data_IF_827666030195
#
_entry.id   IF_827666030195
#
_cell.length_a   1.000
_cell.length_b   1.000
_cell.length_c   1.000
_cell.angle_alpha   90.00
_cell.angle_beta   90.00
_cell.angle_gamma   90.00
#
_symmetry.space_group_name_H-M   'P 1'
#
loop_
_entity.id
_entity.type
_entity.pdbx_description
1 polymer ?
#
# COMPACT_ATOMS: atom_id res chain seq x y z
N UNK A 1 4.11 15.65 4.81
CA UNK A 1 4.28 14.70 6.39
C UNK A 1 5.49 14.45 6.51
N UNK A 2 6.57 14.43 5.69
CA UNK A 2 8.13 14.27 6.48
C UNK A 2 8.62 15.48 6.98
N UNK A 3 8.65 16.62 6.07
CA UNK A 3 8.79 18.04 6.79
C UNK A 3 8.42 18.25 7.90
N UNK A 4 7.00 18.40 8.36
CA UNK A 4 5.83 18.67 9.38
C UNK A 4 6.48 18.10 10.32
N UNK A 5 6.90 16.51 10.43
CA UNK A 5 7.43 16.10 11.74
C UNK A 5 9.06 16.25 11.73
N UNK A 6 9.46 16.44 11.15
CA UNK A 6 11.22 16.82 11.67
C UNK A 6 10.78 18.86 12.16
N UNK A 7 10.28 19.49 11.58
CA UNK A 7 9.62 21.04 12.42
C UNK A 7 8.57 21.02 13.82
N UNK A 8 7.73 20.43 14.06
CA UNK A 8 6.93 19.93 15.00
C UNK A 8 8.15 19.79 16.46
N UNK A 9 7.77 20.81 17.15
CA UNK A 9 8.72 20.41 18.47
C UNK A 9 8.92 19.10 19.61
N UNK A 10 9.39 17.94 19.95
CA UNK A 10 9.69 17.40 20.68
C UNK A 10 8.55 16.86 21.59
N UNK A 11 7.95 18.18 22.61
CA UNK A 11 7.25 18.34 23.11
C UNK A 11 5.61 18.12 23.37
N UNK A 12 5.61 18.76 21.78
CA UNK A 12 4.37 18.84 21.30
C UNK A 12 3.84 17.20 20.56
N UNK A 13 4.82 16.81 19.72
CA UNK A 13 4.79 15.34 19.47
C UNK A 13 4.41 14.70 20.37
N UNK A 14 5.06 14.43 21.40
CA UNK A 14 4.76 13.80 22.80
C UNK A 14 3.16 13.97 23.26
N UNK A 15 3.17 14.80 23.20
CA UNK A 15 1.33 15.53 23.31
C UNK A 15 0.51 15.22 22.28
N UNK A 16 0.45 14.70 21.59
CA UNK A 16 0.15 14.27 20.21
C UNK A 16 -0.16 13.10 19.68
N UNK A 17 0.86 12.05 20.40
CA UNK A 17 1.25 10.76 20.29
C UNK A 17 2.31 10.47 18.45
N UNK A 18 2.58 11.48 18.79
CA UNK A 18 3.32 11.28 17.36
C UNK A 18 5.28 10.87 17.99
N UNK A 19 5.39 10.47 19.08
CA UNK A 19 6.05 10.24 19.46
C UNK A 19 6.19 8.59 20.35
N UNK A 20 6.92 7.94 19.91
CA UNK A 20 6.65 6.47 21.12
C UNK A 20 7.39 6.50 22.18
N UNK A 21 6.90 6.25 23.63
CA UNK A 21 7.83 6.10 24.73
C UNK A 21 7.98 4.60 24.83
N UNK A 22 9.24 4.19 24.72
CA UNK A 22 10.25 3.62 24.77
C UNK A 22 10.80 2.75 23.62
N UNK A 23 10.50 1.82 23.26
CA UNK A 23 11.63 1.13 22.13
C UNK A 23 11.73 2.21 20.64
N UNK A 24 12.30 2.17 19.99
CA UNK A 24 12.42 2.39 18.33
C UNK A 24 13.82 3.43 18.29
N UNK A 25 13.61 4.08 17.09
CA UNK A 25 15.11 4.32 16.55
C UNK A 25 14.61 6.21 16.26
N UNK A 26 15.56 6.54 16.67
CA UNK A 26 15.50 8.35 16.52
C UNK A 26 15.63 8.32 14.97
N UNK A 27 14.75 9.62 14.23
CA UNK A 27 14.58 9.56 12.93
C UNK A 27 15.74 10.56 12.54
N UNK A 28 16.44 9.94 11.75
CA UNK A 28 17.36 10.89 10.58
C UNK A 28 17.44 11.46 9.36
N UNK A 29 17.24 12.50 9.15
CA UNK A 29 16.55 13.52 7.99
C UNK A 29 16.73 12.92 6.74
N UNK A 30 18.52 12.21 6.49
CA UNK A 30 18.80 11.81 5.59
C UNK A 30 18.17 10.71 4.89
N UNK A 31 17.55 9.79 5.71
CA UNK A 31 17.04 8.30 5.24
C UNK A 31 15.83 8.40 4.71
N UNK A 32 14.78 9.52 5.70
CA UNK A 32 13.38 10.04 5.61
C UNK A 32 13.52 10.97 3.89
N UNK A 33 14.18 11.27 3.71
CA UNK A 33 14.44 12.26 2.40
C UNK A 33 15.21 11.48 1.20
N UNK A 34 15.65 10.46 1.58
CA UNK A 34 16.45 9.68 0.52
C UNK A 34 15.71 8.71 -0.09
N UNK A 35 14.32 8.18 0.89
CA UNK A 35 13.42 7.36 0.48
C UNK A 35 14.14 5.85 1.15
N UNK A 36 15.02 5.83 2.25
CA UNK A 36 15.93 4.63 2.44
C UNK A 36 15.56 4.27 3.95
N UNK A 37 14.10 5.02 4.44
CA UNK A 37 13.68 4.60 5.90
C UNK A 37 13.85 3.20 6.00
N UNK A 38 13.48 2.35 4.72
CA UNK A 38 12.54 0.95 5.16
C UNK A 38 13.90 0.20 5.25
N UNK A 39 15.08 0.29 4.39
CA UNK A 39 16.52 0.13 4.79
C UNK A 39 16.98 0.42 6.39
N UNK A 40 16.19 1.71 6.65
CA UNK A 40 16.63 1.79 8.23
C UNK A 40 16.02 1.04 9.64
N UNK A 41 14.93 1.09 8.87
CA UNK A 41 14.48 -0.05 9.74
C UNK A 41 14.53 -1.01 9.59
N UNK A 42 15.37 -1.79 9.21
CA UNK A 42 15.97 -3.21 8.53
C UNK A 42 16.84 -3.49 9.29
N UNK A 43 17.86 -2.49 9.36
CA UNK A 43 19.11 -2.31 9.96
C UNK A 43 19.27 -2.27 11.85
N UNK A 44 17.79 -1.34 12.01
CA UNK A 44 17.91 -1.26 13.50
C UNK A 44 17.00 -2.56 14.13
N UNK A 45 16.36 -2.97 12.75
CA UNK A 45 15.15 -3.93 13.60
C UNK A 45 14.19 -3.53 14.38
N UNK A 46 13.79 -2.02 14.00
CA UNK A 46 12.71 -1.73 15.00
C UNK A 46 12.51 -0.64 14.07
N UNK A 47 10.82 0.15 14.17
CA UNK A 47 10.23 1.25 14.00
C UNK A 47 10.76 2.61 14.30
N UNK A 48 10.52 3.34 13.56
CA UNK A 48 10.84 5.16 14.75
C UNK A 48 10.24 4.99 15.44
N UNK A 49 10.78 5.76 16.20
CA UNK A 49 9.88 6.10 17.14
C UNK A 49 9.16 7.27 16.96
N UNK A 50 9.16 7.98 15.56
CA UNK A 50 8.29 8.94 15.33
C UNK A 50 7.37 8.23 14.66
N UNK A 51 5.63 8.41 15.48
CA UNK A 51 4.86 7.32 14.93
C UNK A 51 4.49 7.28 13.54
N UNK A 52 4.36 8.79 12.98
CA UNK A 52 3.58 9.14 11.01
C UNK A 52 4.35 8.32 10.68
N UNK A 53 5.57 8.39 10.81
CA UNK A 53 6.91 8.06 9.92
C UNK A 53 6.83 6.35 9.84
N UNK A 54 6.34 5.51 10.88
CA UNK A 54 6.40 4.20 10.62
C UNK A 54 5.43 3.58 9.40
N UNK A 55 4.64 4.14 8.58
CA UNK A 55 4.03 3.68 7.46
C UNK A 55 4.82 3.81 5.91
N UNK A 56 5.93 4.60 6.19
CA UNK A 56 6.95 5.50 5.03
C UNK A 56 7.23 4.33 4.25
N UNK A 57 7.67 3.24 5.30
CA UNK A 57 8.82 1.97 4.90
C UNK A 57 8.60 1.97 3.20
N UNK A 58 6.52 1.47 2.96
CA UNK A 58 6.08 0.91 1.72
C UNK A 58 6.32 2.22 0.81
N UNK A 59 6.01 3.57 0.98
CA UNK A 59 6.37 4.39 0.05
C UNK A 59 7.61 4.34 -0.53
N UNK A 60 8.48 3.88 0.64
CA UNK A 60 10.36 3.69 0.17
C UNK A 60 10.15 2.78 -1.07
N UNK A 61 9.43 1.44 -0.71
CA UNK A 61 9.61 0.21 -1.51
C UNK A 61 8.98 0.77 -3.40
N UNK A 62 7.91 1.43 -2.74
CA UNK A 62 7.13 2.25 -4.18
C UNK A 62 8.13 2.70 -4.96
N UNK A 63 8.71 3.73 -4.40
CA UNK A 63 9.97 4.78 -5.46
C UNK A 63 11.08 3.67 -5.50
N UNK A 64 11.48 2.68 -5.18
CA UNK A 64 12.24 2.26 -5.51
C UNK A 64 12.08 1.34 -6.18
N UNK A 65 11.09 0.79 -6.06
CA UNK A 65 10.24 -0.19 -7.48
C UNK A 65 10.37 1.12 -9.10
N UNK A 66 9.94 1.81 -8.55
CA UNK A 66 9.35 2.64 -9.81
C UNK A 66 11.31 3.23 -10.60
N UNK A 67 11.48 3.38 -9.56
CA UNK A 67 13.63 3.29 -10.42
C UNK A 67 13.82 2.16 -10.66
N UNK A 68 13.34 1.03 -10.31
CA UNK A 68 14.02 -0.05 -10.63
C UNK A 68 13.38 -0.23 -12.16
N UNK A 69 12.19 0.12 -11.86
CA UNK A 69 11.07 -0.44 -13.10
C UNK A 69 11.73 0.71 -14.20
N UNK A 70 11.31 1.68 -14.19
CA UNK A 70 12.23 2.71 -15.35
C UNK A 70 13.58 2.48 -15.72
N UNK A 71 14.81 1.78 -15.01
CA UNK A 71 15.57 1.32 -15.26
C UNK A 71 14.94 0.18 -16.37
N UNK A 72 14.48 -0.97 -16.05
CA UNK A 72 14.08 -2.25 -16.40
C UNK A 72 13.57 -2.04 -17.30
N UNK A 73 12.44 -0.69 -18.17
CA UNK A 73 12.33 -0.53 -19.48
C UNK A 73 12.88 0.19 -19.66
N UNK A 74 14.26 1.07 -19.82
CA UNK A 74 15.38 1.44 -21.06
C UNK A 74 16.02 0.60 -20.78
N UNK A 75 16.46 -0.22 -20.32
CA UNK A 75 17.60 -1.62 -20.64
C UNK A 75 16.94 -2.91 -21.65
N UNK A 76 15.92 -3.13 -21.14
CA UNK A 76 15.08 -4.32 -21.73
C UNK A 76 14.42 -4.18 -22.96
N UNK A 77 14.60 -5.13 -24.09
CA UNK A 77 13.25 -4.52 -25.38
C UNK A 77 12.00 -5.19 -24.97
N UNK A 78 10.92 -4.60 -25.01
CA UNK A 78 9.96 -4.96 -24.91
C UNK A 78 9.23 -6.02 -24.99
N UNK A 79 9.99 -6.98 -25.59
CA UNK A 79 9.91 -8.33 -26.60
C UNK A 79 9.98 -9.41 -25.39
N UNK A 80 11.06 -9.06 -23.64
CA UNK A 80 11.86 -9.49 -23.06
C UNK A 80 10.87 -9.10 -21.48
N UNK A 81 9.88 -7.89 -21.36
CA UNK A 81 9.52 -7.62 -20.50
C UNK A 81 8.79 -8.71 -19.91
N UNK A 82 7.98 -9.25 -20.70
CA UNK A 82 7.14 -10.36 -19.95
C UNK A 82 8.25 -11.55 -18.94
N UNK A 83 9.31 -11.76 -19.97
CA UNK A 83 10.48 -13.09 -19.16
C UNK A 83 10.97 -12.09 -17.56
N UNK A 84 10.90 -11.14 -17.83
CA UNK A 84 11.70 -10.18 -16.59
C UNK A 84 10.26 -10.58 -15.40
N UNK A 85 9.42 -10.05 -15.79
CA UNK A 85 7.74 -9.67 -14.64
C UNK A 85 7.99 -10.78 -14.12
N UNK A 86 7.81 -12.47 -14.80
CA UNK A 86 8.15 -13.59 -14.24
C UNK A 86 9.35 -13.45 -13.58
N UNK A 87 10.72 -13.30 -13.52
CA UNK A 87 11.63 -13.20 -13.23
C UNK A 87 11.82 -12.43 -11.70
N UNK A 88 11.19 -11.22 -11.49
CA UNK A 88 10.95 -10.56 -10.58
C UNK A 88 9.99 -11.34 -9.30
N UNK A 89 9.30 -12.41 -10.00
CA UNK A 89 7.81 -13.00 -9.07
C UNK A 89 9.07 -14.25 -7.95
N UNK A 90 10.08 -14.78 -8.95
CA UNK A 90 11.27 -15.89 -8.52
C UNK A 90 11.78 -14.94 -7.88
N UNK A 91 12.51 -13.97 -8.15
CA UNK A 91 13.49 -13.14 -7.28
C UNK A 91 12.45 -12.71 -5.92
N UNK A 92 11.62 -12.51 -5.69
CA UNK A 92 10.80 -12.02 -4.68
C UNK A 92 10.31 -13.56 -3.47
N UNK A 93 9.90 -14.90 -4.43
CA UNK A 93 9.78 -15.91 -3.71
C UNK A 93 11.18 -16.87 -3.56
N UNK A 94 12.26 -16.29 -3.57
CA UNK A 94 13.73 -16.63 -3.73
C UNK A 94 14.00 -15.60 -2.34
N UNK A 95 13.89 -14.40 -2.53
CA UNK A 95 14.22 -13.75 -1.23
C UNK A 95 13.75 -13.60 -0.02
N UNK A 96 12.24 -14.20 -0.22
CA UNK A 96 11.56 -14.51 1.18
C UNK A 96 11.68 -15.98 1.97
N UNK A 97 12.08 -16.99 0.80
CA UNK A 97 12.48 -18.17 1.22
C UNK A 97 14.28 -18.43 1.95
N UNK A 98 14.81 -17.28 1.38
CA UNK A 98 16.61 -17.19 2.38
C UNK A 98 16.23 -16.40 3.37
N UNK A 99 14.95 -15.67 3.05
CA UNK A 99 15.17 -14.52 5.05
C UNK A 99 14.47 -15.31 5.90
N UNK A 100 13.57 -16.08 5.35
CA UNK A 100 13.17 -17.60 6.27
C UNK A 100 14.13 -18.03 7.09
N UNK A 101 14.92 -18.15 6.18
CA UNK A 101 16.20 -19.64 6.57
C UNK A 101 17.36 -19.24 7.33
N UNK A 102 17.71 -18.14 7.01
CA UNK A 102 19.27 -17.17 7.40
C UNK A 102 18.73 -16.12 8.52
N UNK A 103 17.85 -15.22 8.18
CA UNK A 103 17.27 -14.05 8.97
C UNK A 103 16.89 -13.68 10.13
N UNK A 104 15.59 -15.35 10.47
CA UNK A 104 14.70 -14.93 11.21
C UNK A 104 14.13 -13.80 11.94
N UNK A 105 14.14 -13.21 10.62
CA UNK A 105 13.71 -11.65 11.17
C UNK A 105 12.37 -11.31 10.10
N UNK A 106 11.08 -11.03 11.04
CA UNK A 106 9.82 -10.82 10.22
C UNK A 106 9.45 -9.30 9.51
N UNK A 107 10.54 -8.37 10.18
CA UNK A 107 10.62 -7.25 9.37
C UNK A 107 11.33 -6.85 8.26
N UNK A 108 12.51 -7.87 8.01
CA UNK A 108 13.16 -7.70 6.21
C UNK A 108 12.19 -8.50 5.48
N UNK A 109 11.08 -8.66 5.36
CA UNK A 109 10.19 -9.96 4.79
C UNK A 109 9.02 -8.89 4.35
N UNK A 110 8.84 -7.94 4.74
CA UNK A 110 8.10 -6.56 4.89
C UNK A 110 8.37 -4.98 4.55
N UNK A 111 9.37 -5.46 4.15
CA UNK A 111 10.09 -4.07 4.33
C UNK A 111 11.45 -3.44 3.50
N UNK A 112 11.79 -4.47 2.73
CA UNK A 112 12.87 -4.88 1.17
C UNK A 112 12.27 -5.29 0.28
N UNK A 113 12.31 -4.10 -0.65
CA UNK A 113 12.19 -4.58 -1.98
C UNK A 113 12.18 -5.57 -3.11
N UNK A 114 12.87 -6.51 -2.99
CA UNK A 114 13.47 -7.90 -3.37
C UNK A 114 12.30 -8.73 -2.72
N UNK A 115 11.82 -8.56 -1.53
CA UNK A 115 10.64 -9.49 -1.31
C UNK A 115 9.34 -9.08 -1.45
N UNK A 116 8.94 -7.79 -2.53
CA UNK A 116 7.89 -7.53 -2.69
C UNK A 116 7.58 -6.90 -3.64
N UNK A 117 8.85 -7.23 -5.12
CA UNK A 117 8.86 -7.47 -6.22
C UNK A 117 7.78 -7.79 -7.06
N UNK A 118 7.21 -8.87 -6.39
CA UNK A 118 5.73 -9.69 -6.94
C UNK A 118 4.49 -8.95 -7.13
N UNK A 119 4.41 -8.11 -5.66
CA UNK A 119 3.51 -7.50 -5.39
C UNK A 119 3.44 -6.59 -7.23
N UNK A 120 4.32 -5.46 -7.49
CA UNK A 120 4.39 -4.62 -8.78
C UNK A 120 4.63 -5.32 -10.12
N UNK A 121 5.35 -6.96 -9.66
CA UNK A 121 5.20 -7.67 -10.99
C UNK A 121 3.98 -8.47 -11.66
N UNK A 122 3.36 -8.73 -10.48
CA UNK A 122 1.50 -9.25 -11.52
C UNK A 122 0.74 -8.24 -11.30
N UNK A 123 1.39 -6.88 -10.68
CA UNK A 123 0.38 -5.35 -11.66
C UNK A 123 0.57 -5.70 -13.25
N UNK A 124 2.26 -5.68 -12.90
CA UNK A 124 2.89 -5.35 -14.12
C UNK A 124 2.60 -5.97 -15.70
N UNK A 125 2.22 -7.54 -15.54
CA UNK A 125 1.64 -8.50 -16.07
C UNK A 125 0.48 -8.02 -16.62
N UNK A 126 -0.68 -7.96 -15.90
CA UNK A 126 -1.80 -7.21 -16.29
C UNK A 126 -1.96 -6.13 -17.06
N UNK A 127 -1.04 -5.04 -16.49
CA UNK A 127 -0.96 -3.76 -17.58
C UNK A 127 0.12 -4.16 -18.88
N UNK A 128 0.96 -5.27 -19.14
CA UNK A 128 1.55 -5.82 -20.31
C UNK A 128 0.26 -6.01 -21.29
N UNK A 129 -0.32 -7.26 -20.55
CA UNK A 129 -1.61 -8.02 -21.34
C UNK A 129 -2.87 -6.77 -21.73
N UNK A 130 -2.82 -6.02 -21.14
CA UNK A 130 -3.80 -4.45 -21.35
C UNK A 130 -3.24 -3.91 -22.58
N UNK A 131 -2.18 -3.36 -22.54
CA UNK A 131 -1.27 -2.51 -23.88
C UNK A 131 -0.84 -3.51 -24.82
N UNK A 132 -0.38 -4.85 -25.07
CA UNK A 132 -0.64 -6.12 -25.86
C UNK A 132 -1.77 -6.47 -26.43
N UNK A 133 -2.59 -6.75 -25.47
CA UNK A 133 -4.00 -8.07 -26.26
C UNK A 133 -5.45 -7.17 -25.80
N UNK A 134 -5.49 -5.77 -25.64
CA UNK A 134 -6.34 -5.39 -25.08
C UNK A 134 -7.65 -6.00 -25.05
N UNK A 135 -8.23 -6.18 -26.51
CA UNK A 135 -9.18 -6.96 -27.15
C UNK A 135 -9.89 -7.65 -26.34
N UNK A 136 -8.59 -8.57 -26.82
CA UNK A 136 -8.94 -10.05 -26.57
C UNK A 136 -9.31 -10.39 -24.88
N UNK A 137 -8.85 -9.31 -23.85
CA UNK A 137 -9.12 -9.12 -22.50
C UNK A 137 -9.92 -8.71 -21.88
N UNK A 138 -10.72 -8.07 -22.60
CA UNK A 138 -12.13 -7.05 -23.12
C UNK A 138 -13.22 -8.44 -23.11
N UNK A 139 -12.44 -9.10 -24.39
CA UNK A 139 -13.92 -10.12 -25.31
C UNK A 139 -13.98 -11.40 -23.81
N UNK A 140 -12.68 -11.63 -24.10
CA UNK A 140 -12.74 -12.63 -22.62
C UNK A 140 -13.71 -12.42 -21.02
N UNK A 141 -13.68 -11.10 -20.43
CA UNK A 141 -13.83 -10.49 -19.25
C UNK A 141 -15.65 -10.52 -19.76
N UNK A 142 -15.63 -9.78 -21.21
CA UNK A 142 -17.21 -9.68 -21.52
C UNK A 142 -18.28 -11.57 -21.82
N UNK A 143 -17.30 -12.20 -22.19
CA UNK A 143 -18.34 -13.38 -22.07
C UNK A 143 -18.31 -13.75 -21.09
N UNK A 144 -17.40 -13.38 -20.01
CA UNK A 144 -18.03 -14.17 -18.21
C UNK A 144 -19.20 -13.95 -17.75
N UNK A 145 -20.60 -14.74 -17.29
CA UNK A 145 -21.50 -14.45 -17.05
C UNK A 145 -21.55 -13.50 -15.91
N UNK A 146 -23.07 -12.25 -15.90
CA UNK A 146 -22.45 -11.65 -14.81
C UNK A 146 -22.34 -12.56 -13.30
N UNK A 147 -22.96 -13.15 -13.26
CA UNK A 147 -23.56 -14.04 -11.84
C UNK A 147 -22.12 -14.23 -11.61
N UNK A 148 -21.00 -15.17 -12.46
CA UNK A 148 -19.90 -15.24 -12.35
C UNK A 148 -19.38 -14.27 -11.90
N UNK A 149 -19.06 -12.90 -12.17
CA UNK A 149 -18.26 -11.89 -12.23
C UNK A 149 -19.11 -11.21 -10.41
N UNK A 150 -19.39 -11.66 -10.83
CA UNK A 150 -20.23 -11.08 -8.95
C UNK A 150 -19.98 -11.74 -7.79
N UNK A 151 -19.92 -13.54 -8.23
CA UNK A 151 -19.50 -14.46 -7.13
C UNK A 151 -17.80 -14.01 -7.23
N UNK A 152 -17.33 -14.01 -8.41
CA UNK A 152 -15.48 -13.75 -8.29
C UNK A 152 -15.34 -12.37 -7.30
N UNK A 153 -16.32 -11.37 -7.43
CA UNK A 153 -16.18 -10.45 -6.88
C UNK A 153 -16.36 -10.70 -4.76
N UNK A 154 -17.43 -11.16 -4.97
CA UNK A 154 -17.18 -11.74 -3.54
C UNK A 154 -16.71 -12.42 -2.93
N UNK A 155 -16.08 -13.56 -3.78
CA UNK A 155 -14.87 -14.40 -2.99
C UNK A 155 -13.41 -14.07 -3.14
N UNK A 156 -12.92 -13.19 -3.65
CA UNK A 156 -12.09 -12.12 -3.74
C UNK A 156 -12.41 -11.00 -2.25
N UNK A 157 -13.23 -10.57 -2.09
CA UNK A 157 -13.61 -9.69 -1.07
C UNK A 157 -13.93 -10.23 0.26
N UNK A 158 -14.07 -11.64 0.36
CA UNK A 158 -14.26 -12.58 1.56
C UNK A 158 -12.57 -13.22 1.72
N UNK A 159 -11.75 -13.44 0.80
CA UNK A 159 -10.28 -14.17 0.64
C UNK A 159 -9.57 -12.53 1.52
N UNK A 160 -9.80 -11.57 0.71
CA UNK A 160 -9.00 -10.64 1.31
C UNK A 160 -9.46 -10.26 3.20
N UNK A 161 -10.48 -10.19 3.15
CA UNK A 161 -11.30 -9.66 4.33
C UNK A 161 -11.09 -10.69 5.54
N UNK A 162 -11.13 -12.38 5.35
CA UNK A 162 -10.64 -13.12 6.01
C UNK A 162 -9.40 -13.66 5.80
N UNK A 163 -8.21 -12.87 5.00
CA UNK A 163 -6.96 -13.43 4.59
C UNK A 163 -6.10 -13.97 6.02
N UNK A 164 -6.29 -13.53 7.20
CA UNK A 164 -5.78 -14.09 8.00
C UNK A 164 -5.88 -15.45 8.72
N UNK A 165 -7.36 -15.84 8.10
CA UNK A 165 -8.12 -17.53 8.31
C UNK A 165 -7.73 -18.10 7.07
N UNK A 166 -7.76 -17.52 6.02
CA UNK A 166 -8.07 -18.74 4.74
C UNK A 166 -6.37 -18.53 4.26
N UNK A 167 -5.33 -17.38 4.33
CA UNK A 167 -4.36 -17.48 4.37
C UNK A 167 -3.56 -17.17 5.12
N UNK A 168 -3.20 -17.88 6.09
CA UNK A 168 -2.21 -17.70 7.17
C UNK A 168 -1.14 -17.58 6.98
N UNK A 169 -0.47 -16.64 8.05
CA UNK A 169 0.99 -15.70 7.80
C UNK A 169 1.95 -16.63 8.65
N UNK A 170 1.91 -18.01 8.78
CA UNK A 170 3.05 -18.81 9.62
C UNK A 170 4.32 -18.76 9.38
N UNK A 171 5.40 -18.14 9.31
CA UNK A 171 6.66 -17.80 9.11
C UNK A 171 7.54 -19.31 8.61
N UNK A 172 7.95 -19.22 7.94
CA UNK A 172 8.59 -20.27 7.09
C UNK A 172 7.48 -20.90 6.44
N UNK A 173 6.44 -20.96 6.18
CA UNK A 173 5.62 -21.65 5.18
C UNK A 173 6.18 -21.32 3.58
N UNK A 174 5.71 -22.43 2.77
CA UNK A 174 5.15 -22.00 1.54
C UNK A 174 4.11 -20.81 1.27
N UNK A 175 3.35 -21.19 2.15
CA UNK A 175 1.97 -20.37 1.87
C UNK A 175 2.31 -18.72 2.53
N UNK A 176 3.57 -18.10 3.41
CA UNK A 176 4.05 -17.50 4.01
C UNK A 176 4.42 -16.73 2.97
N UNK A 177 5.50 -17.78 1.63
CA UNK A 177 6.09 -17.09 0.71
C UNK A 177 5.43 -17.05 -0.37
N UNK A 178 3.93 -17.80 -0.83
CA UNK A 178 3.37 -17.54 -1.85
C UNK A 178 1.95 -16.38 -1.42
N UNK A 179 2.30 -16.13 -0.25
CA UNK A 179 0.60 -15.39 -0.24
C UNK A 179 0.75 -13.77 -0.47
N UNK A 180 1.29 -12.95 -0.56
CA UNK A 180 1.57 -11.80 -1.80
C UNK A 180 1.22 -11.78 -3.12
N UNK A 181 1.64 -12.62 -3.77
CA UNK A 181 1.36 -13.35 -5.09
C UNK A 181 -0.08 -13.63 -5.16
N UNK A 182 -0.47 -14.68 -4.33
CA UNK A 182 -2.27 -14.76 -4.34
C UNK A 182 -2.91 -13.26 -4.14
N UNK A 183 -2.48 -12.46 -3.14
CA UNK A 183 -3.18 -11.59 -2.73
C UNK A 183 -3.03 -10.65 -4.20
N UNK A 184 -2.07 -10.45 -4.45
CA UNK A 184 -1.83 -9.63 -6.42
C UNK A 184 -2.63 -9.82 -7.26
N UNK A 185 -2.59 -11.53 -7.43
CA UNK A 185 -3.52 -12.17 -8.21
C UNK A 185 -5.08 -11.78 -7.93
N UNK A 186 -5.63 -11.79 -6.89
CA UNK A 186 -7.03 -11.57 -6.40
C UNK A 186 -6.76 -10.46 -7.17
N UNK A 187 -6.37 -9.50 -6.02
CA UNK A 187 -6.56 -7.74 -7.03
C UNK A 187 -6.50 -7.68 -8.66
N UNK A 188 -5.64 -8.73 -9.20
CA UNK A 188 -5.56 -8.31 -10.66
C UNK A 188 -7.02 -8.57 -11.72
N UNK A 189 -7.35 -9.93 -10.75
CA UNK A 189 -8.74 -10.10 -10.79
C UNK A 189 -10.03 -9.40 -10.94
N UNK A 190 -10.04 -8.76 -9.70
CA UNK A 190 -10.72 -7.68 -9.49
C UNK A 190 -11.10 -6.97 -10.24
N UNK A 191 -9.46 -6.08 -10.45
CA UNK A 191 -9.27 -4.93 -11.45
C UNK A 191 -9.86 -5.06 -13.13
N UNK A 192 -9.77 -6.22 -13.36
CA UNK A 192 -9.85 -7.04 -14.84
C UNK A 192 -11.64 -6.59 -15.44
N UNK A 193 -12.36 -7.44 -14.03
CA UNK A 193 -14.05 -7.30 -13.95
C UNK A 193 -14.32 -5.98 -14.47
N UNK A 194 -13.36 -5.14 -13.98
CA UNK A 194 -14.08 -3.74 -13.95
C UNK A 194 -13.47 -2.75 -15.05
N UNK A 195 -12.32 -3.17 -15.78
CA UNK A 195 -12.00 -2.52 -16.83
C UNK A 195 -12.56 -2.48 -18.02
N UNK A 196 -13.88 -3.29 -18.59
CA UNK A 196 -14.49 -3.05 -19.74
C UNK A 196 -14.97 -1.56 -19.33
N UNK A 197 -15.03 -0.62 -20.55
CA UNK A 197 -16.53 0.79 -19.82
C UNK A 197 -17.81 0.26 -20.30
N UNK A 198 -18.08 -0.97 -20.96
CA UNK A 198 -19.34 -1.51 -20.64
C UNK A 198 -19.57 -2.61 -19.82
N UNK A 199 -19.03 -2.75 -18.88
CA UNK A 199 -18.99 -4.02 -17.70
C UNK A 199 -20.35 -3.86 -17.18
N UNK A 200 -20.61 -5.39 -17.02
CA UNK A 200 -22.11 -5.54 -16.92
C UNK A 200 -22.14 -5.78 -14.81
N UNK A 201 -21.11 -5.37 -14.41
CA UNK A 201 -20.78 -4.65 -12.71
C UNK A 201 -20.06 -3.43 -13.15
N UNK A 202 -20.96 -2.45 -12.24
CA UNK A 202 -20.52 -1.08 -12.76
C UNK A 202 -21.18 -0.43 -11.27
N UNK A 203 -20.22 -0.07 -10.51
CA UNK A 203 -19.75 0.62 -9.08
C UNK A 203 -20.28 2.19 -9.49
N UNK A 204 -21.04 2.34 -9.26
CA UNK A 204 -21.50 3.81 -9.63
C UNK A 204 -21.78 4.61 -8.21
N UNK A 205 -20.71 4.79 -7.34
CA UNK A 205 -20.69 5.58 -5.76
C UNK A 205 -19.78 6.72 -6.03
N UNK A 206 -20.52 7.50 -5.94
CA UNK A 206 -19.95 8.92 -6.10
C UNK A 206 -19.26 8.86 -4.52
N UNK A 207 -19.62 8.65 -3.55
CA UNK A 207 -18.36 8.06 -2.27
C UNK A 207 -17.32 7.62 -2.28
N UNK A 208 -17.06 6.37 -3.37
CA UNK A 208 -16.21 5.14 -3.71
C UNK A 208 -15.28 5.86 -4.38
N UNK A 209 -15.87 7.18 -5.68
CA UNK A 209 -14.76 7.51 -6.75
C UNK A 209 -14.22 8.73 -5.46
N UNK A 210 -14.97 9.25 -4.94
CA UNK A 210 -14.62 10.84 -3.96
C UNK A 210 -13.38 10.40 -3.06
N UNK A 211 -13.21 8.84 -2.45
CA UNK A 211 -12.51 8.55 -1.76
C UNK A 211 -11.31 7.94 -2.30
N UNK A 212 -11.53 6.90 -3.75
CA UNK A 212 -10.03 6.79 -4.87
C UNK A 212 -9.50 7.88 -5.41
N UNK A 213 -9.98 8.98 -5.41
CA UNK A 213 -9.26 10.12 -6.24
C UNK A 213 -8.30 10.37 -5.09
N UNK A 214 -8.50 10.21 -4.07
CA UNK A 214 -7.75 10.75 -2.40
C UNK A 214 -6.99 9.53 -1.99
N UNK A 215 -7.06 8.27 -2.24
CA UNK A 215 -6.44 7.24 -1.82
C UNK A 215 -5.22 7.16 -0.81
N UNK A 216 -4.16 8.06 -2.28
CA UNK A 216 -3.01 8.12 -1.45
C UNK A 216 -2.63 9.13 -0.22
N UNK A 217 -3.54 9.99 -0.26
CA UNK A 217 -3.11 11.04 1.29
C UNK A 217 -4.49 10.03 2.61
N UNK A 218 -5.60 9.26 2.14
CA UNK A 218 -6.12 8.76 2.68
C UNK A 218 -5.08 7.17 3.42
N UNK A 219 -4.17 6.72 2.61
CA UNK A 219 -2.86 5.63 3.18
C UNK A 219 -1.95 7.13 3.78
N UNK A 220 -1.61 7.99 3.52
CA UNK A 220 -0.24 8.66 4.55
C UNK A 220 -1.00 9.07 5.42
N UNK A 221 -2.36 9.93 5.87
CA UNK A 221 -2.48 10.55 7.16
C UNK A 221 -3.21 9.51 7.92
N UNK A 222 -3.44 8.43 7.29
CA UNK A 222 -4.47 7.84 8.54
C UNK A 222 -3.89 7.11 9.86
N UNK A 223 -2.62 6.79 9.96
CA UNK A 223 -1.65 6.67 11.10
C UNK A 223 -1.44 7.73 11.93
N UNK A 224 -1.43 8.98 11.35
CA UNK A 224 -1.53 10.21 12.42
C UNK A 224 -2.40 10.32 13.36
N UNK A 225 -4.00 10.21 12.79
CA UNK A 225 -5.15 9.87 13.35
C UNK A 225 -5.47 8.73 14.34
N UNK A 226 -5.16 7.17 13.87
CA UNK A 226 -4.61 6.64 14.63
C UNK A 226 -3.93 6.76 16.00
N UNK A 227 -2.44 7.25 15.63
CA UNK A 227 -2.04 7.93 17.13
C UNK A 227 -2.69 8.76 17.85
N UNK A 228 -2.75 9.77 17.58
CA UNK A 228 -3.33 10.84 18.03
C UNK A 228 -4.47 10.72 19.27
N UNK A 229 -5.49 9.85 18.52
CA UNK A 229 -6.68 9.12 18.87
C UNK A 229 -6.08 7.76 20.40
N UNK A 230 -5.50 7.30 19.88
CA UNK A 230 -4.52 6.26 21.25
C UNK A 230 -3.81 6.90 22.48
N UNK A 231 -3.43 7.87 21.56
CA UNK A 231 -2.56 8.95 23.01
C UNK A 231 -4.05 9.74 23.87
N UNK A 232 -4.73 10.00 23.00
CA UNK A 232 -5.93 10.49 23.67
C UNK A 232 -6.41 9.62 24.48
N UNK A 233 -6.91 8.67 24.27
CA UNK A 233 -7.00 7.56 25.10
C UNK A 233 -6.19 7.24 26.11
N UNK A 234 -5.31 7.04 26.00
CA UNK A 234 -4.20 6.87 27.27
C UNK A 234 -4.22 8.19 28.07
N UNK A 235 -4.15 9.08 27.83
CA UNK A 235 -3.92 10.52 28.63
C UNK A 235 -5.76 10.49 29.44
N UNK A 236 -6.85 10.21 29.03
CA UNK A 236 -7.72 10.16 29.46
C UNK A 236 -8.12 8.96 30.70
N UNK A 237 -7.28 7.82 30.42
CA UNK A 237 -7.05 6.84 31.05
C UNK A 237 -8.74 5.81 30.39
N UNK A 238 -9.30 6.20 29.42
CA UNK A 238 -9.92 5.79 28.21
C UNK A 238 -9.74 4.22 27.51
N UNK A 239 -10.45 3.31 28.49
CA UNK A 239 -10.40 2.01 27.89
C UNK A 239 -10.88 1.85 26.45
N UNK A 240 -10.64 1.27 25.87
CA UNK A 240 -11.12 0.56 24.11
C UNK A 240 -11.84 -0.41 24.01
N UNK A 241 -12.71 -0.71 25.22
CA UNK A 241 -13.62 -2.23 25.57
C UNK A 241 -14.76 -2.17 24.84
N UNK A 242 -15.54 -0.76 25.11
CA UNK A 242 -17.04 -0.46 25.11
C UNK A 242 -17.09 -0.27 23.23
N UNK A 243 -17.86 -0.54 22.75
CA UNK A 243 -18.73 -0.74 21.21
C UNK A 243 -19.10 0.98 20.65
N UNK A 244 -19.47 1.58 21.94
CA UNK A 244 -19.91 2.72 21.50
C UNK A 244 -18.35 3.84 21.45
N UNK A 245 -17.12 3.63 22.18
CA UNK A 245 -15.91 4.27 22.31
C UNK A 245 -14.99 3.19 21.03
N UNK A 246 -15.46 2.51 20.68
CA UNK A 246 -14.67 1.45 19.54
C UNK A 246 -15.32 3.39 18.01
N UNK A 247 -16.81 2.58 17.91
CA UNK A 247 -17.26 3.67 17.05
C UNK A 247 -17.04 5.15 17.11
N UNK A 248 -16.49 5.21 18.14
CA UNK A 248 -16.27 6.98 18.21
C UNK A 248 -14.99 6.89 17.77
N UNK A 249 -13.92 5.86 17.97
CA UNK A 249 -12.64 5.69 17.75
C UNK A 249 -12.37 5.72 16.31
N UNK A 250 -13.37 4.99 15.87
CA UNK A 250 -13.43 4.79 14.11
C UNK A 250 -14.10 5.85 13.46
N UNK A 251 -15.25 6.33 13.89
CA UNK A 251 -15.36 8.02 13.48
C UNK A 251 -14.56 9.03 13.42
N UNK A 252 -13.66 8.97 14.44
CA UNK A 252 -12.84 10.21 14.44
C UNK A 252 -11.42 9.80 13.43
N UNK A 253 -10.87 8.55 13.57
CA UNK A 253 -9.68 8.24 12.93
C UNK A 253 -9.80 8.69 11.22
N UNK A 254 -11.12 7.73 10.65
CA UNK A 254 -11.70 7.78 9.15
C UNK A 254 -12.22 9.01 9.10
N UNK A 255 -12.77 9.87 9.60
CA UNK A 255 -13.45 11.41 9.78
C UNK A 255 -12.02 12.30 9.34
N UNK A 256 -11.53 12.20 10.58
CA UNK A 256 -9.80 12.66 10.72
C UNK A 256 -9.35 12.63 9.40
N UNK A 257 -8.94 11.71 9.38
CA UNK A 257 -8.29 11.23 7.87
C UNK A 257 -8.82 11.38 6.51
N UNK A 258 -10.03 11.41 6.44
CA UNK A 258 -10.83 12.22 5.18
C UNK A 258 -10.71 13.42 4.88
N UNK A 259 -10.56 14.20 6.26
CA UNK A 259 -10.78 15.77 5.84
C UNK A 259 -9.24 15.98 5.57
N UNK A 260 -8.27 15.61 6.06
CA UNK A 260 -7.13 15.82 6.12
C UNK A 260 -6.37 15.64 4.65
N UNK A 261 -7.16 14.50 4.12
CA UNK A 261 -6.59 13.67 2.46
C UNK A 261 -7.01 14.89 1.78
N UNK A 262 -8.58 15.80 1.76
CA UNK A 262 -9.45 16.50 1.14
C UNK A 262 -8.39 17.56 0.98
N UNK A 263 -8.21 18.21 2.04
CA UNK A 263 -7.55 19.31 2.36
C UNK A 263 -5.91 19.24 1.31
N UNK A 264 -5.30 18.35 1.61
CA UNK A 264 -4.24 17.80 0.93
C UNK A 264 -4.91 18.01 -0.69
N UNK A 265 -5.48 16.86 -0.74
CA UNK A 265 -5.26 16.91 -2.57
C UNK A 265 -5.79 18.33 -3.32
N UNK A 266 -6.49 18.85 -2.21
CA UNK A 266 -7.09 20.08 -3.03
C UNK A 266 -6.36 21.74 -3.36
N UNK A 267 -5.23 21.17 -1.95
CA UNK A 267 -4.61 22.54 -1.93
C UNK A 267 -3.13 22.25 -2.52
N UNK A 268 -2.66 20.86 -2.47
CA UNK A 268 -1.09 20.49 -2.82
C UNK A 268 -1.61 19.51 -3.87
N UNK A 269 -2.05 18.47 -4.17
CA UNK A 269 -2.38 17.19 -5.22
C UNK A 269 -2.20 17.94 -6.46
N UNK A 270 -4.02 18.80 -6.54
CA UNK A 270 -4.62 19.29 -7.61
C UNK A 270 -3.65 20.06 -8.32
N UNK A 271 -3.40 21.26 -7.75
CA UNK A 271 -2.13 21.98 -8.32
C UNK A 271 -0.52 21.31 -9.42
N UNK A 272 -0.10 20.59 -8.76
CA UNK A 272 0.42 19.84 -9.52
C UNK A 272 -0.20 18.88 -10.46
N UNK A 273 -1.41 18.30 -10.38
CA UNK A 273 -1.96 17.29 -11.41
C UNK A 273 -2.30 18.23 -12.80
N UNK A 274 -2.53 19.79 -12.33
CA UNK A 274 -3.62 20.64 -13.45
C UNK A 274 -2.17 21.42 -14.16
N UNK A 275 -0.72 21.40 -13.83
CA UNK A 275 0.11 21.47 -14.19
C UNK A 275 0.77 20.64 -15.17
N UNK A 276 1.30 19.53 -14.58
CA UNK A 276 1.49 18.34 -15.74
C UNK A 276 0.19 18.19 -16.99
N UNK A 277 -1.07 18.30 -16.67
CA UNK A 277 -1.85 18.34 -17.79
C UNK A 277 -1.56 19.64 -18.58
N UNK A 278 -1.58 20.61 -18.31
CA UNK A 278 -0.82 21.97 -19.39
C UNK A 278 0.22 21.77 -20.33
N UNK A 279 1.22 20.93 -19.05
CA UNK A 279 2.24 21.05 -19.98
C UNK A 279 2.33 19.70 -21.14
N UNK A 280 1.80 18.30 -20.76
CA UNK A 280 1.58 17.26 -21.98
C UNK A 280 0.46 17.65 -22.82
N UNK A 281 -0.30 18.06 -22.59
CA UNK A 281 -1.64 17.54 -23.57
C UNK A 281 -2.54 19.06 -23.55
N UNK A 282 -1.48 19.71 -23.66
CA UNK A 282 -1.66 21.26 -24.71
C UNK A 282 -0.28 21.05 -25.50
#
# INVERSE_FOLDING_TARGET
MVIIVFIIPFDFKEKIGFHMVGGGYDLDWKYSFTFLENYKMLLANQFPKTTPITVFWSLCIEEHFYLLWMISLFIIPIKHILKFLFLYIFISWGARALETTIFNNSLIVSNDLFTNLDYFAIGGLLGYFIVTDYQKIIDFIQNISVQIKKLMVIVVVLVVVFQKYILPNDYGTILYILRPTIISLLFCILISIFLPENSSIKIKSKLLSFLGVRGYGLYVYHIIFIHCGFQYCITENIKIDNWLIIGAFIIFTLGGTIILSSISYKYFEMPFLAFREKKYFN
#
